data_IF_847238107448
#
_entry.id   IF_847238107448
#
_cell.length_a   1.000
_cell.length_b   1.000
_cell.length_c   1.000
_cell.angle_alpha   90.00
_cell.angle_beta   90.00
_cell.angle_gamma   90.00
#
_symmetry.space_group_name_H-M   'P 1'
#
loop_
_entity.id
_entity.type
_entity.pdbx_description
1 polymer ?
#
# COMPACT_ATOMS: atom_id res chain seq x y z
N UNK A 1 6.54 -6.58 -18.06
CA UNK A 1 5.73 -5.89 -17.06
C UNK A 1 6.24 -5.97 -15.95
N UNK A 2 7.31 -4.77 -15.10
CA UNK A 2 8.17 -4.93 -14.17
C UNK A 2 7.41 -4.83 -12.72
N UNK A 3 7.34 -5.67 -11.73
CA UNK A 3 7.33 -5.11 -10.68
C UNK A 3 7.92 -3.70 -9.94
N UNK A 4 7.05 -2.89 -9.83
CA UNK A 4 7.84 -1.80 -9.15
C UNK A 4 7.51 -1.90 -7.31
N UNK A 5 9.03 -2.52 -7.31
CA UNK A 5 9.39 -2.09 -5.93
C UNK A 5 9.75 -0.47 -5.72
N UNK A 6 9.10 -0.11 -5.36
CA UNK A 6 8.99 1.10 -5.03
C UNK A 6 9.59 1.01 -3.37
N UNK A 7 11.35 1.04 -3.88
CA UNK A 7 11.56 1.25 -2.75
C UNK A 7 11.45 2.73 -2.70
N UNK A 8 11.01 3.26 -1.42
CA UNK A 8 10.64 4.99 -1.19
C UNK A 8 12.04 5.15 -0.61
N UNK A 9 12.65 5.59 -1.76
CA UNK A 9 14.28 5.98 -1.74
C UNK A 9 13.63 7.77 -1.34
N UNK A 10 14.10 8.53 -0.07
CA UNK A 10 13.88 10.08 -0.07
C UNK A 10 15.24 10.36 -1.22
N UNK A 11 13.95 10.99 -1.84
CA UNK A 11 14.63 12.31 -2.81
C UNK A 11 13.83 12.52 -3.76
N UNK A 12 13.33 13.40 -4.26
CA UNK A 12 13.05 14.24 -5.47
C UNK A 12 13.10 15.61 -4.86
N UNK A 13 12.88 16.87 -5.74
CA UNK A 13 12.42 18.13 -5.41
C UNK A 13 11.20 18.15 -6.23
N UNK A 14 10.56 19.13 -5.68
CA UNK A 14 9.27 19.38 -6.32
C UNK A 14 7.85 18.09 -5.92
N UNK A 15 8.04 17.46 -4.67
CA UNK A 15 6.68 16.86 -4.40
C UNK A 15 6.19 17.76 -3.64
N UNK A 16 4.65 17.91 -3.82
CA UNK A 16 3.75 18.50 -2.73
C UNK A 16 3.63 18.04 -1.47
N UNK A 17 3.79 19.01 -0.54
CA UNK A 17 4.00 18.73 0.68
C UNK A 17 2.69 19.07 1.01
N UNK A 18 1.57 18.48 2.04
CA UNK A 18 0.57 18.81 2.51
C UNK A 18 1.05 19.14 4.17
N UNK A 19 0.65 20.38 4.82
CA UNK A 19 -0.19 20.65 6.05
C UNK A 19 -0.76 19.67 6.96
N UNK A 20 -0.78 19.18 7.90
CA UNK A 20 -2.08 18.98 9.08
C UNK A 20 -3.32 19.75 8.65
N UNK A 21 -3.69 20.71 8.31
CA UNK A 21 -4.59 21.35 8.50
C UNK A 21 -4.89 21.53 6.93
N UNK A 22 -4.58 20.76 6.14
CA UNK A 22 -4.98 20.34 4.75
C UNK A 22 -4.97 18.99 4.49
N UNK A 23 -4.71 18.27 5.59
CA UNK A 23 -5.37 16.37 5.89
C UNK A 23 -6.20 16.08 7.03
N UNK A 24 -6.15 17.19 7.68
CA UNK A 24 -7.49 17.26 8.81
C UNK A 24 -8.43 17.17 8.19
N UNK A 25 -9.77 17.63 7.32
CA UNK A 25 -10.47 17.24 6.16
C UNK A 25 -10.43 15.88 5.67
N UNK A 26 -10.21 15.54 5.43
CA UNK A 26 -9.65 13.78 5.21
C UNK A 26 -9.90 12.96 6.21
N UNK A 27 -8.83 12.85 7.66
CA UNK A 27 -8.49 12.14 8.80
C UNK A 27 -10.78 12.20 8.80
N UNK A 28 -11.16 13.39 9.12
CA UNK A 28 -12.94 13.78 9.83
C UNK A 28 -13.56 13.38 9.02
N UNK A 29 -13.28 13.04 7.48
CA UNK A 29 -14.04 11.87 6.77
C UNK A 29 -13.91 10.56 6.53
N UNK A 30 -12.66 10.32 7.57
CA UNK A 30 -12.18 8.76 7.61
C UNK A 30 -12.03 8.83 5.79
N UNK A 31 -10.95 9.24 5.14
CA UNK A 31 -10.67 9.02 4.03
C UNK A 31 -9.51 9.17 3.84
N UNK A 32 -8.60 8.70 5.19
CA UNK A 32 -7.28 7.86 5.43
C UNK A 32 -7.17 6.63 6.09
N UNK A 33 -6.84 5.94 6.09
CA UNK A 33 -6.55 4.69 6.90
C UNK A 33 -5.14 4.07 6.93
N UNK A 34 -4.87 3.34 8.01
CA UNK A 34 -3.49 3.46 8.71
C UNK A 34 -2.67 2.20 8.11
N UNK A 35 -1.70 1.93 6.80
CA UNK A 35 -1.45 1.02 6.62
C UNK A 35 0.20 0.92 7.15
N UNK A 36 0.56 1.41 7.75
CA UNK A 36 2.26 1.60 8.42
C UNK A 36 2.57 0.10 8.81
N UNK A 37 1.62 -0.89 8.98
CA UNK A 37 1.69 -2.15 9.67
C UNK A 37 1.38 -2.93 8.31
N UNK A 38 1.27 -2.89 7.49
CA UNK A 38 0.89 -3.18 5.90
C UNK A 38 -0.20 -4.32 6.08
N UNK A 39 -0.46 -5.11 5.26
CA UNK A 39 -1.81 -5.41 4.64
C UNK A 39 -2.19 -5.55 3.03
N UNK A 40 -3.31 -6.05 2.73
CA UNK A 40 -3.41 -6.61 1.64
C UNK A 40 -4.66 -4.96 1.05
N UNK A 41 -4.71 -4.70 -0.23
CA UNK A 41 -5.31 -3.45 -0.27
C UNK A 41 -6.56 -3.66 -0.99
N UNK A 42 -7.56 -3.51 -0.43
CA UNK A 42 -8.48 -3.56 -0.82
C UNK A 42 -9.61 -1.96 -1.48
N UNK A 43 -9.95 -2.57 -2.33
CA UNK A 43 -9.93 -1.26 -3.37
C UNK A 43 -11.61 -1.23 -4.32
N UNK A 44 -12.34 0.28 -4.63
CA UNK A 44 -12.90 0.28 -5.68
C UNK A 44 -12.39 -0.22 -7.33
N UNK A 45 -12.40 -1.71 -7.57
CA UNK A 45 -11.82 -1.60 -9.02
C UNK A 45 -12.28 -0.59 -10.10
N UNK A 46 -13.41 0.09 -10.15
CA UNK A 46 -14.29 1.02 -11.08
C UNK A 46 -12.47 2.44 -11.40
N UNK A 47 -11.76 1.61 -10.02
CA UNK A 47 -10.77 3.46 -10.00
C UNK A 47 -9.60 2.84 -9.89
N UNK A 48 -8.56 3.53 -10.67
CA UNK A 48 -7.51 3.44 -11.48
C UNK A 48 -6.31 2.62 -10.02
N UNK A 49 -5.99 3.85 -9.34
CA UNK A 49 -4.88 3.83 -8.33
C UNK A 49 -5.45 4.41 -6.55
N UNK A 50 -4.79 3.91 -5.98
CA UNK A 50 -4.88 4.22 -4.40
C UNK A 50 -3.54 4.89 -4.06
N UNK A 51 -3.77 5.93 -3.46
CA UNK A 51 -2.45 7.04 -3.29
C UNK A 51 -2.24 6.48 -1.64
N UNK A 52 -0.33 6.48 -1.76
CA UNK A 52 0.19 6.03 -0.56
C UNK A 52 0.61 7.64 0.20
N UNK A 53 0.60 8.08 1.17
CA UNK A 53 1.03 9.27 1.99
C UNK A 53 2.10 8.54 3.59
N UNK A 54 2.76 9.73 3.38
CA UNK A 54 3.73 9.66 4.31
C UNK A 54 3.80 10.46 5.89
N UNK A 55 4.24 10.98 6.59
CA UNK A 55 4.88 11.93 6.84
C UNK A 55 6.35 12.28 6.59
N UNK A 56 6.50 13.46 6.22
CA UNK A 56 7.63 13.71 5.57
C UNK A 56 8.90 14.12 6.92
N UNK A 57 10.46 13.51 6.14
CA UNK A 57 11.13 14.03 7.92
C UNK A 57 10.85 15.33 8.55
N UNK A 58 10.59 16.00 7.73
CA UNK A 58 10.73 17.14 8.31
C UNK A 58 9.01 17.29 9.75
N UNK A 59 8.73 17.17 10.65
CA UNK A 59 7.77 16.93 11.22
C UNK A 59 6.84 17.94 11.17
N UNK A 60 4.88 17.47 11.09
CA UNK A 60 4.34 18.22 10.67
C UNK A 60 4.04 18.54 9.50
N UNK A 61 4.67 18.17 7.98
CA UNK A 61 4.19 17.68 6.63
C UNK A 61 3.82 16.63 6.15
N UNK A 62 3.28 16.09 5.05
CA UNK A 62 2.91 14.97 4.62
C UNK A 62 3.32 14.84 2.84
N UNK A 63 3.65 13.51 2.58
CA UNK A 63 3.76 13.76 1.29
C UNK A 63 2.95 12.75 0.97
N UNK A 64 2.52 13.04 -0.78
CA UNK A 64 1.86 11.77 -1.65
C UNK A 64 3.32 11.11 -2.13
N UNK A 65 3.85 9.35 -1.29
CA UNK A 65 4.90 9.19 -2.03
C UNK A 65 4.66 8.71 -3.19
N UNK A 66 3.46 7.92 -3.62
CA UNK A 66 3.00 7.27 -5.22
C UNK A 66 1.85 6.51 -4.98
N UNK A 67 1.25 5.78 -5.97
CA UNK A 67 0.11 5.23 -5.80
C UNK A 67 0.33 3.74 -6.03
N UNK A 68 -1.11 2.86 -5.42
CA UNK A 68 -0.73 1.29 -5.87
C UNK A 68 -2.31 1.14 -6.75
N UNK A 69 -2.49 -0.42 -6.96
CA UNK A 69 -3.19 -0.99 -7.38
C UNK A 69 -4.33 -1.52 -6.52
N UNK A 70 -5.42 -1.63 -6.31
CA UNK A 70 -6.74 -2.58 -5.60
C UNK A 70 -6.00 -4.08 -5.86
N UNK A 71 -5.64 -4.58 -4.86
CA UNK A 71 -4.98 -6.04 -4.90
C UNK A 71 -3.91 -6.09 -5.08
N UNK A 72 -3.37 -4.86 -4.54
CA UNK A 72 -1.72 -4.99 -3.76
C UNK A 72 -1.30 -5.23 -2.85
N UNK A 73 -0.22 -5.76 -2.70
CA UNK A 73 -0.21 -6.19 -0.40
C UNK A 73 1.01 -4.94 -0.69
N UNK A 74 1.00 -4.25 0.86
CA UNK A 74 2.16 -3.54 1.35
C UNK A 74 2.81 -4.25 2.51
N UNK A 75 4.32 -4.62 2.40
CA UNK A 75 5.19 -5.08 3.13
C UNK A 75 5.09 -4.01 4.56
N UNK A 76 5.69 -4.52 5.85
CA UNK A 76 5.63 -3.62 6.91
C UNK A 76 7.42 -3.27 7.30
N UNK A 77 7.46 -2.11 7.28
CA UNK A 77 9.18 -1.51 7.16
C UNK A 77 9.89 -2.63 8.20
N UNK A 78 9.55 -4.11 8.86
CA UNK A 78 10.52 -4.55 9.67
C UNK A 78 10.45 -6.04 8.83
N UNK A 79 9.52 -6.16 7.94
CA UNK A 79 9.29 -7.35 6.50
C UNK A 79 10.15 -7.13 5.90
N UNK A 80 9.84 -5.80 5.29
CA UNK A 80 10.62 -5.26 4.28
C UNK A 80 12.33 -5.02 4.19
N UNK A 81 12.95 -4.82 5.83
CA UNK A 81 14.43 -5.35 5.59
C UNK A 81 14.70 -6.51 5.89
N UNK A 82 14.05 -7.57 6.11
CA UNK A 82 14.33 -8.82 6.45
C UNK A 82 14.44 -9.60 5.26
N UNK A 83 13.78 -9.45 4.06
CA UNK A 83 13.55 -9.88 2.90
C UNK A 83 13.67 -9.19 1.70
N UNK A 84 14.50 -8.47 1.90
CA UNK A 84 15.13 -7.43 0.61
C UNK A 84 15.58 -7.63 -0.76
N UNK A 85 16.66 -8.69 -0.59
CA UNK A 85 16.94 -9.72 -0.99
C UNK A 85 16.37 -10.92 -1.86
N UNK A 86 14.72 -11.79 -1.15
CA UNK A 86 14.35 -12.96 -1.52
C UNK A 86 13.37 -12.16 -2.08
N UNK A 87 12.69 -11.33 -2.31
CA UNK A 87 11.77 -10.51 -2.71
C UNK A 87 11.73 -10.03 -4.47
N UNK A 88 13.32 -9.89 -4.58
CA UNK A 88 14.00 -9.11 -5.78
C UNK A 88 13.52 -10.52 -6.40
N UNK A 89 13.60 -12.06 -6.26
CA UNK A 89 13.59 -13.06 -7.05
C UNK A 89 12.21 -13.50 -7.49
N UNK A 90 11.47 -13.27 -6.24
CA UNK A 90 9.84 -13.21 -6.09
C UNK A 90 9.39 -12.66 -8.30
N UNK A 91 10.20 -11.51 -7.83
CA UNK A 91 9.85 -10.35 -9.05
C UNK A 91 10.41 -11.31 -10.43
N UNK A 92 11.72 -12.11 -10.74
CA UNK A 92 11.70 -11.98 -11.69
C UNK A 92 11.35 -13.16 -12.70
N UNK A 93 10.47 -14.05 -11.76
CA UNK A 93 9.88 -15.02 -12.04
C UNK A 93 8.71 -15.17 -13.38
N UNK A 94 7.44 -14.03 -13.11
CA UNK A 94 6.56 -13.80 -14.17
C UNK A 94 5.81 -13.37 -15.21
N UNK A 95 6.27 -13.55 -16.02
CA UNK A 95 5.97 -12.74 -17.32
C UNK A 95 4.55 -12.54 -18.34
N UNK A 96 3.54 -13.31 -17.54
CA UNK A 96 2.31 -12.87 -17.64
C UNK A 96 1.21 -14.03 -16.38
N UNK A 97 0.31 -12.99 -16.37
CA UNK A 97 -0.60 -13.02 -15.20
C UNK A 97 -1.93 -12.05 -15.39
N UNK A 98 -3.31 -12.68 -15.79
CA UNK A 98 -4.37 -11.66 -16.07
C UNK A 98 -5.10 -11.35 -15.12
N UNK A 99 -5.15 -11.92 -13.96
CA UNK A 99 -6.57 -11.84 -13.23
C UNK A 99 -6.08 -10.76 -12.08
N UNK A 100 -6.62 -9.54 -11.34
CA UNK A 100 -6.59 -9.85 -10.08
C UNK A 100 -7.28 -9.83 -9.66
N UNK A 101 -6.77 -10.64 -7.90
CA UNK A 101 -7.90 -11.32 -6.88
C UNK A 101 -9.02 -10.36 -6.16
N UNK A 102 -10.08 -11.05 -6.25
CA UNK A 102 -11.25 -10.39 -5.92
C UNK A 102 -11.73 -10.58 -4.23
N UNK A 103 -12.60 -9.83 -3.94
CA UNK A 103 -12.53 -9.49 -2.44
C UNK A 103 -13.06 -11.39 -2.08
N UNK A 104 -14.00 -11.82 -2.68
CA UNK A 104 -13.84 -13.42 -2.02
C UNK A 104 -13.21 -14.19 -2.34
N UNK A 105 -11.88 -14.39 -2.73
CA UNK A 105 -10.81 -15.08 -3.18
C UNK A 105 -9.60 -14.88 -2.44
N UNK A 106 -10.19 -13.94 -1.21
CA UNK A 106 -8.84 -13.43 0.09
C UNK A 106 -9.37 -14.68 1.08
N UNK A 107 -8.61 -15.12 1.71
CA UNK A 107 -8.43 -16.25 3.25
C UNK A 107 -8.88 -15.14 4.39
N UNK A 108 -9.82 -15.85 5.35
CA UNK A 108 -10.20 -14.83 6.18
C UNK A 108 -9.34 -14.40 7.59
N UNK A 109 -8.03 -14.54 7.34
CA UNK A 109 -7.06 -14.59 8.42
C UNK A 109 -5.87 -13.30 7.38
N UNK A 110 -6.38 -12.97 6.36
CA UNK A 110 -5.48 -11.67 5.98
C UNK A 110 -5.81 -10.32 6.51
N UNK A 111 -4.74 -9.68 6.49
CA UNK A 111 -5.05 -8.23 7.23
C UNK A 111 -5.30 -7.29 6.33
N UNK A 112 -6.15 -6.90 5.82
CA UNK A 112 -7.01 -6.04 4.71
C UNK A 112 -6.88 -4.32 5.10
N UNK A 113 -6.62 -3.55 4.21
CA UNK A 113 -6.58 -2.34 4.14
C UNK A 113 -7.12 -1.71 2.83
N UNK A 114 -8.87 -1.38 3.51
CA UNK A 114 -10.29 -1.07 3.02
C UNK A 114 -10.30 0.64 2.58
N UNK A 115 -9.51 0.88 1.06
CA UNK A 115 -9.25 1.35 0.69
C UNK A 115 -10.57 2.31 -0.61
N UNK A 116 -11.44 1.58 0.05
CA UNK A 116 -12.97 1.70 -0.71
C UNK A 116 -13.65 3.16 -0.47
N UNK A 117 -14.26 3.89 -1.19
CA UNK A 117 -14.43 5.31 -0.91
C UNK A 117 -15.43 5.50 0.34
N UNK A 118 -15.04 6.56 1.75
CA UNK A 118 -15.88 6.61 2.94
C UNK A 118 -16.90 6.74 3.14
N UNK A 119 -17.84 7.28 2.04
CA UNK A 119 -18.50 7.35 2.24
C UNK A 119 -19.37 7.17 0.29
N UNK A 120 -20.76 7.21 0.00
CA UNK A 120 -21.56 7.42 -1.23
C UNK A 120 -21.15 8.59 -1.93
N UNK A 121 -21.31 9.42 -1.06
CA UNK A 121 -20.81 10.98 -1.88
C UNK A 121 -19.54 11.02 -2.46
N UNK A 122 -19.18 10.52 -2.24
CA UNK A 122 -17.05 10.15 -2.09
C UNK A 122 -16.93 9.51 -3.58
N UNK A 123 -18.13 8.69 -4.10
CA UNK A 123 -17.90 8.06 -5.00
C UNK A 123 -16.88 8.87 -6.23
N UNK A 124 -15.86 8.26 -6.47
CA UNK A 124 -14.79 8.59 -7.14
C UNK A 124 -13.36 8.70 -6.69
N UNK A 125 -13.77 8.38 -5.39
CA UNK A 125 -11.59 8.26 -5.27
C UNK A 125 -11.79 7.35 -4.06
N UNK A 126 -10.47 6.75 -3.68
CA UNK A 126 -10.47 5.44 -3.01
C UNK A 126 -10.31 6.11 -1.40
N UNK A 127 -10.00 6.12 -0.39
CA UNK A 127 -9.41 6.67 0.91
C UNK A 127 -7.57 6.60 0.35
N UNK A 128 -7.21 7.55 1.26
CA UNK A 128 -5.98 7.05 1.34
C UNK A 128 -4.79 6.58 1.97
N UNK A 129 -4.01 5.84 2.08
CA UNK A 129 -3.05 5.13 3.01
C UNK A 129 -2.25 6.01 3.40
N UNK A 130 -2.21 5.41 4.67
CA UNK A 130 -0.85 6.20 5.62
C UNK A 130 0.12 5.24 5.70
N UNK A 131 1.17 5.06 5.24
CA UNK A 131 2.34 4.58 5.62
C UNK A 131 3.48 5.10 5.95
N UNK A 132 4.45 3.98 6.94
CA UNK A 132 5.59 4.29 7.69
C UNK A 132 6.60 5.62 6.58
N UNK A 133 7.34 6.07 8.03
CA UNK A 133 8.70 7.07 7.16
C UNK A 133 9.77 5.97 6.70
N UNK A 134 9.57 4.55 7.87
CA UNK A 134 10.72 3.95 6.83
C UNK A 134 10.36 3.17 5.72
N UNK A 135 11.09 2.73 5.23
CA UNK A 135 10.97 2.44 3.78
C UNK A 135 9.69 0.65 3.71
N UNK A 136 8.81 0.56 3.22
CA UNK A 136 7.72 -0.47 3.06
C UNK A 136 7.69 -0.67 1.58
N UNK A 137 7.92 -2.47 1.11
CA UNK A 137 7.40 -3.10 -0.19
C UNK A 137 6.14 -2.88 -0.50
N UNK A 138 6.06 -2.61 -1.64
CA UNK A 138 4.75 -2.84 -2.14
C UNK A 138 5.01 -4.35 -3.14
N UNK A 139 4.05 -5.07 -2.86
CA UNK A 139 3.68 -6.25 -3.92
C UNK A 139 2.22 -5.88 -5.13
N UNK A 140 3.03 -6.34 -6.23
CA UNK A 140 1.69 -5.66 -7.13
C UNK A 140 0.08 -6.85 -6.74
N UNK A 141 -0.42 -6.43 -7.52
CA UNK A 141 -1.51 -7.75 -7.55
C UNK A 141 -1.84 -9.34 -7.83
N UNK A 142 -0.59 -9.24 -9.27
CA UNK A 142 -0.80 -10.43 -9.52
C UNK A 142 0.54 -11.19 -8.98
N UNK A 143 1.62 -10.83 -8.30
CA UNK A 143 2.14 -11.25 -7.44
C UNK A 143 1.67 -11.88 -6.14
N UNK A 144 0.52 -10.99 -5.69
CA UNK A 144 0.15 -11.09 -4.37
C UNK A 144 -0.74 -12.38 -4.32
N UNK A 145 -1.45 -12.69 -5.71
CA UNK A 145 -2.49 -13.68 -6.12
C UNK A 145 -2.24 -15.26 -5.40
N UNK A 146 -0.54 -15.44 -5.78
CA UNK A 146 -0.17 -16.97 -5.73
C UNK A 146 0.82 -16.49 -4.19
N UNK A 147 0.90 -15.20 -3.67
CA UNK A 147 1.86 -15.29 -2.44
C UNK A 147 1.26 -14.63 -0.98
N UNK A 148 -0.22 -14.64 -1.25
CA UNK A 148 -0.72 -13.62 -0.24
C UNK A 148 -0.37 -14.22 1.13
N UNK A 149 -0.65 -15.31 1.68
CA UNK A 149 -0.54 -16.01 2.86
C UNK A 149 0.65 -16.12 3.13
N UNK A 150 2.17 -15.89 2.40
CA UNK A 150 3.54 -16.00 2.83
C UNK A 150 3.30 -14.68 3.40
N UNK A 151 3.25 -13.28 2.10
CA UNK A 151 3.56 -12.31 2.85
C UNK A 151 2.73 -11.66 4.04
N UNK A 152 1.61 -12.19 4.14
CA UNK A 152 1.14 -11.85 5.49
C UNK A 152 1.27 -12.43 6.59
N UNK A 153 1.92 -13.67 6.49
CA UNK A 153 2.65 -14.44 7.59
C UNK A 153 4.00 -13.92 8.09
N UNK A 154 4.69 -13.35 6.60
CA UNK A 154 5.68 -12.50 7.39
C UNK A 154 5.58 -11.37 7.66
N UNK A 155 4.50 -10.29 7.11
CA UNK A 155 3.92 -9.26 8.05
C UNK A 155 3.95 -9.31 9.74
N UNK A 156 3.52 -10.47 10.17
CA UNK A 156 2.79 -11.02 10.98
C UNK A 156 3.89 -11.46 12.11
N UNK A 157 5.11 -12.18 11.33
CA UNK A 157 6.24 -12.32 12.02
C UNK A 157 7.34 -11.43 12.21
N UNK A 158 6.81 -10.12 11.52
CA UNK A 158 7.47 -8.98 11.98
C UNK A 158 6.97 -7.75 12.27
N UNK A 159 5.32 -8.06 13.12
CA UNK A 159 4.82 -6.98 13.39
C UNK A 159 5.63 -6.79 15.00
N UNK A 160 6.20 -5.85 15.07
CA UNK A 160 7.09 -5.81 16.38
C UNK A 160 5.76 -4.07 17.06
#
# INVERSE_FOLDING_TARGET
>A
MRLYIIQIHTLLDNQKLYTLAEIEPLIRVNAIIDGRSGGFVIGDLSLDTIQLMREHQQEGFYEIVTTVHPGSYILNPFATAQKRYNLLQLNAEFPELEKVLFNDEIPDNIKTLDARPARKEHQGQHKIIFIDQLSQQIINPYATQKQLQALDTLNRNYSK
#
